data_IF_065315357087
#
_entry.id   IF_065315357087
#
_cell.length_a   1.000
_cell.length_b   1.000
_cell.length_c   1.000
_cell.angle_alpha   90.00
_cell.angle_beta   90.00
_cell.angle_gamma   90.00
#
_symmetry.space_group_name_H-M   'P 1'
#
loop_
_entity.id
_entity.type
_entity.pdbx_description
1 polymer ?
#
# COMPACT_ATOMS: atom_id res chain seq x y z
N UNK A 1 23.51 11.39 6.30
CA UNK A 1 23.52 10.05 7.48
C UNK A 1 22.38 9.58 7.57
N UNK A 2 21.59 10.10 9.00
CA UNK A 2 20.76 10.03 9.23
C UNK A 2 18.98 9.89 8.50
N UNK A 3 19.04 11.68 7.50
CA UNK A 3 18.04 11.69 7.01
C UNK A 3 18.32 10.76 5.82
N UNK A 4 19.56 10.68 5.18
CA UNK A 4 19.63 9.45 4.29
C UNK A 4 18.81 8.08 4.36
N UNK A 5 19.40 7.82 5.12
CA UNK A 5 17.92 6.32 5.79
C UNK A 5 16.72 6.69 5.78
N UNK A 6 16.55 7.54 6.73
CA UNK A 6 15.02 8.07 6.33
C UNK A 6 14.56 8.78 4.98
N UNK A 7 15.04 9.37 4.60
CA UNK A 7 14.68 9.69 3.05
C UNK A 7 14.80 8.06 1.64
N UNK A 8 15.37 6.84 2.13
CA UNK A 8 15.52 5.42 1.47
C UNK A 8 13.89 4.95 1.99
N UNK A 9 13.90 4.86 3.71
CA UNK A 9 12.49 4.43 4.07
C UNK A 9 11.67 5.32 3.43
N UNK A 10 11.23 6.08 3.77
CA UNK A 10 9.97 6.90 2.63
C UNK A 10 9.61 6.99 1.42
N UNK A 11 11.40 6.73 0.15
CA UNK A 11 10.86 6.12 -1.11
C UNK A 11 10.68 4.92 -0.74
N UNK A 12 11.18 3.88 -0.21
CA UNK A 12 10.37 2.49 -0.19
C UNK A 12 9.00 2.27 0.14
N UNK A 13 8.51 3.64 0.90
CA UNK A 13 6.62 2.81 0.96
C UNK A 13 6.39 3.85 0.19
N UNK A 14 7.02 5.04 -0.80
CA UNK A 14 6.28 5.98 -1.65
C UNK A 14 6.28 4.77 -3.00
N UNK A 15 6.93 3.99 -2.99
CA UNK A 15 6.99 3.00 -4.78
C UNK A 15 6.23 2.23 -3.90
N UNK A 16 6.30 1.29 -3.19
CA UNK A 16 5.15 0.54 -2.49
C UNK A 16 3.18 0.90 -2.73
N UNK A 17 3.27 2.29 -2.30
CA UNK A 17 1.85 2.90 -1.97
C UNK A 17 1.45 2.95 -3.89
N UNK A 18 2.44 3.35 -4.42
CA UNK A 18 2.34 3.40 -6.35
C UNK A 18 1.69 1.76 -6.52
N UNK A 19 2.71 1.08 -6.46
CA UNK A 19 2.32 -0.40 -6.52
C UNK A 19 0.95 -0.45 -6.21
N UNK A 20 0.81 -0.36 -4.59
CA UNK A 20 -0.58 -0.81 -4.32
C UNK A 20 -2.04 -0.02 -5.65
N UNK A 21 -1.62 1.43 -5.89
CA UNK A 21 -2.41 2.03 -5.81
C UNK A 21 -3.12 1.44 -7.65
N UNK A 22 -2.00 1.20 -8.24
CA UNK A 22 -1.79 0.67 -9.37
C UNK A 22 -2.69 -0.89 -9.43
N UNK A 23 -2.49 -1.38 -8.16
CA UNK A 23 -2.89 -2.99 -8.19
C UNK A 23 -4.60 -2.86 -7.70
N UNK A 24 -4.78 -2.38 -7.22
CA UNK A 24 -6.11 -1.87 -7.24
C UNK A 24 -6.82 -1.00 -7.94
N UNK A 25 -6.22 -0.52 -9.00
CA UNK A 25 -7.14 -0.25 -10.21
C UNK A 25 -7.23 -0.93 -11.34
N UNK A 26 -5.82 -2.21 -11.60
CA UNK A 26 -6.48 -3.26 -11.89
C UNK A 26 -6.93 -4.09 -11.53
N UNK A 27 -7.01 -4.01 -10.44
CA UNK A 27 -7.88 -5.39 -9.75
C UNK A 27 -9.36 -4.92 -10.02
N UNK A 28 -10.20 -3.51 -9.31
CA UNK A 28 -11.24 -3.12 -9.80
C UNK A 28 -11.41 -3.04 -11.19
N UNK A 29 -10.93 -3.15 -12.05
CA UNK A 29 -11.62 -3.33 -13.76
C UNK A 29 -11.45 -4.60 -13.89
N UNK A 30 -11.10 -5.52 -13.31
CA UNK A 30 -11.38 -7.26 -13.48
C UNK A 30 -12.40 -7.89 -12.71
N UNK A 31 -12.60 -7.22 -11.17
CA UNK A 31 -13.53 -8.30 -10.30
C UNK A 31 -14.83 -7.62 -10.78
N UNK A 32 -15.73 -8.51 -10.82
CA UNK A 32 -16.95 -8.51 -11.50
C UNK A 32 -18.16 -8.26 -9.61
N UNK A 33 -17.50 -8.33 -8.74
CA UNK A 33 -18.25 -7.87 -7.53
C UNK A 33 -18.22 -6.64 -6.97
N UNK A 34 -19.42 -6.04 -7.13
CA UNK A 34 -19.44 -4.79 -6.90
C UNK A 34 -19.17 -4.25 -5.88
N UNK A 35 -19.23 -4.62 -4.32
CA UNK A 35 -18.82 -4.24 -3.19
C UNK A 35 -16.95 -4.45 -2.68
N UNK A 36 -16.66 -5.16 -3.73
CA UNK A 36 -15.01 -5.61 -3.33
C UNK A 36 -14.90 -4.52 -4.99
N UNK A 37 -15.18 -4.35 -6.05
CA UNK A 37 -14.85 -3.41 -6.71
C UNK A 37 -14.53 -1.93 -6.08
N UNK A 38 -15.62 -1.08 -5.36
CA UNK A 38 -15.77 -0.04 -4.47
C UNK A 38 -14.33 0.26 -3.51
N UNK A 39 -14.50 -1.38 -3.08
CA UNK A 39 -13.05 -1.51 -2.10
C UNK A 39 -11.86 -0.99 -2.85
N UNK A 40 -11.79 -1.34 -3.65
CA UNK A 40 -10.54 -1.57 -4.78
C UNK A 40 -10.56 0.02 -5.01
N UNK A 41 -11.64 0.52 -5.71
CA UNK A 41 -11.58 2.00 -5.93
C UNK A 41 -11.04 2.78 -4.71
N UNK A 42 -11.50 2.58 -3.71
CA UNK A 42 -11.33 3.35 -2.02
C UNK A 42 -10.27 3.48 -1.63
N UNK A 43 -9.73 1.84 -2.06
CA UNK A 43 -8.06 1.92 -2.02
C UNK A 43 -7.05 2.71 -2.43
N UNK A 44 -7.33 2.62 -3.87
CA UNK A 44 -6.37 3.30 -5.02
C UNK A 44 -6.39 5.01 -4.67
N UNK A 45 -7.49 5.32 -4.17
CA UNK A 45 -7.20 7.03 -3.40
C UNK A 45 -6.48 7.04 -2.46
N UNK A 46 -7.03 5.97 -1.24
CA UNK A 46 -6.48 5.80 -0.32
C UNK A 46 -4.42 6.29 -0.62
N UNK A 47 -3.99 4.98 -1.23
CA UNK A 47 -2.36 4.97 -1.91
C UNK A 47 -2.18 6.18 -2.33
N UNK A 48 -2.47 6.53 -3.23
CA UNK A 48 -2.76 8.21 -3.88
C UNK A 48 -2.32 8.96 -3.22
N UNK A 49 -3.07 9.15 -2.37
CA UNK A 49 -3.15 10.55 -1.31
C UNK A 49 -2.08 10.30 0.08
N UNK A 50 -1.68 9.24 0.15
CA UNK A 50 -0.53 8.46 1.45
C UNK A 50 0.79 9.07 0.53
N UNK A 51 0.74 8.20 -0.50
CA UNK A 51 2.10 8.89 -1.70
C UNK A 51 2.19 10.16 -1.72
N UNK A 52 1.12 10.88 -1.99
CA UNK A 52 1.52 12.73 -1.65
C UNK A 52 1.91 12.94 -0.19
N UNK A 53 1.49 12.68 0.71
CA UNK A 53 2.10 13.00 1.97
C UNK A 53 3.49 12.56 2.15
N UNK A 54 3.67 11.46 1.75
CA UNK A 54 5.12 10.95 1.84
C UNK A 54 6.18 11.28 1.05
N UNK A 55 5.58 11.79 0.44
CA UNK A 55 6.41 13.06 -1.41
C UNK A 55 6.96 14.18 -0.40
N UNK A 56 5.93 14.38 0.58
CA UNK A 56 5.71 15.70 1.28
C UNK A 56 7.27 15.84 2.46
N UNK A 57 7.07 14.71 2.66
CA UNK A 57 8.19 14.54 4.11
C UNK A 57 9.47 14.09 3.24
N UNK A 58 9.69 13.22 2.37
CA UNK A 58 10.64 13.28 1.34
C UNK A 58 11.66 14.76 1.36
N UNK A 59 10.88 15.74 0.53
CA UNK A 59 11.63 16.77 0.23
C UNK A 59 11.68 17.45 1.66
N UNK A 60 11.13 17.63 3.00
CA UNK A 60 11.07 18.46 3.89
C UNK A 60 12.56 17.49 4.59
N UNK A 61 12.89 16.79 4.27
CA UNK A 61 13.72 15.90 4.96
C UNK A 61 16.01 16.26 4.40
N UNK A 62 15.54 17.18 3.16
CA UNK A 62 15.79 16.86 2.08
C UNK A 62 16.55 15.73 0.85
N UNK A 63 15.79 15.17 0.69
CA UNK A 63 15.40 13.64 -0.18
C UNK A 63 14.60 14.44 -1.68
N UNK A 64 14.61 13.54 -2.76
CA UNK A 64 13.97 13.36 -3.89
C UNK A 64 13.31 12.29 -3.78
N UNK A 65 12.12 13.01 -3.73
CA UNK A 65 10.59 11.52 -4.30
C UNK A 65 11.38 10.73 -5.39
N UNK A 66 11.37 9.24 -5.58
CA UNK A 66 10.68 8.82 -6.60
C UNK A 66 9.81 8.91 -7.12
N UNK A 67 10.08 9.00 -8.68
CA UNK A 67 8.89 9.01 -9.54
C UNK A 67 7.94 8.36 -9.91
N UNK A 68 8.54 6.93 -8.82
CA UNK A 68 7.84 5.39 -9.54
C UNK A 68 7.64 5.11 -10.87
N UNK A 69 9.05 5.49 -11.48
CA UNK A 69 9.80 4.99 -12.77
C UNK A 69 10.43 3.66 -12.19
N UNK A 70 10.95 3.25 -11.44
CA UNK A 70 11.99 2.49 -11.08
C UNK A 70 10.78 0.90 -11.08
N UNK A 71 10.06 1.17 -12.83
CA UNK A 71 9.56 -0.37 -13.46
C UNK A 71 10.94 -1.09 -13.85
N UNK A 72 12.54 -0.90 -13.44
CA UNK A 72 13.43 -2.04 -13.27
C UNK A 72 14.05 -2.53 -12.49
N UNK A 73 13.59 -2.52 -11.22
CA UNK A 73 14.21 -3.16 -10.06
C UNK A 73 13.30 -3.98 -9.83
N UNK A 74 12.09 -3.30 -8.65
CA UNK A 74 11.31 -4.46 -7.60
C UNK A 74 10.03 -4.17 -8.04
N UNK A 75 9.94 -5.09 -8.73
CA UNK A 75 8.06 -5.21 -9.00
C UNK A 75 7.82 -6.42 -7.76
N UNK A 76 6.94 -5.33 -6.52
CA UNK A 76 6.99 -6.57 -5.14
C UNK A 76 6.16 -7.58 -5.80
N UNK A 77 6.75 -8.69 -4.94
CA UNK A 77 5.68 -10.20 -5.43
C UNK A 77 4.50 -9.67 -5.56
N UNK A 78 3.81 -8.82 -4.05
CA UNK A 78 2.45 -8.99 -4.22
C UNK A 78 1.62 -8.56 -5.43
N UNK A 79 2.04 -7.65 -6.35
CA UNK A 79 2.22 -6.87 -7.94
C UNK A 79 1.65 -8.55 -8.50
N UNK A 80 2.65 -9.44 -8.57
CA UNK A 80 2.64 -9.94 -9.59
C UNK A 80 1.80 -11.39 -9.72
N UNK A 81 1.67 -11.43 -7.91
CA UNK A 81 0.75 -12.33 -7.25
C UNK A 81 -0.75 -11.98 -7.52
N UNK A 82 -1.00 -10.40 -7.22
CA UNK A 82 -2.03 -10.05 -7.62
C UNK A 82 -2.64 -10.37 -9.40
N UNK A 83 -1.86 -10.50 -10.12
CA UNK A 83 -1.99 -10.39 -11.97
C UNK A 83 -2.59 -11.65 -12.01
N UNK A 84 -1.71 -12.79 -11.16
CA UNK A 84 -2.37 -14.26 -11.34
C UNK A 84 -3.07 -14.87 -10.76
N UNK A 85 -3.51 -14.07 -9.55
CA UNK A 85 -4.98 -13.81 -9.74
C UNK A 85 -6.44 -13.37 -10.16
N UNK A 86 -6.28 -12.34 -10.81
CA UNK A 86 -6.76 -11.67 -11.57
C UNK A 86 -7.73 -13.49 -13.09
N UNK A 87 -6.72 -14.21 -12.99
CA UNK A 87 -6.85 -15.44 -14.12
C UNK A 87 -7.98 -16.50 -13.46
N UNK A 88 -7.84 -16.36 -11.79
CA UNK A 88 -8.62 -16.77 -11.10
C UNK A 88 -9.74 -16.89 -10.61
N UNK A 89 -10.47 -15.68 -10.51
CA UNK A 89 -11.59 -14.98 -10.55
C UNK A 89 -11.80 -14.05 -8.96
N UNK A 90 -12.90 -13.78 -8.42
CA UNK A 90 -13.01 -12.87 -7.60
C UNK A 90 -12.54 -13.64 -6.16
N UNK A 91 -13.08 -14.78 -5.92
CA UNK A 91 -12.15 -15.37 -4.85
C UNK A 91 -10.64 -14.93 -4.43
N UNK A 92 -10.08 -15.27 -5.92
CA UNK A 92 -8.59 -15.51 -6.06
C UNK A 92 -8.19 -14.02 -5.16
N UNK A 93 -8.60 -13.37 -5.86
CA UNK A 93 -8.49 -11.65 -5.84
C UNK A 93 -8.39 -11.19 -4.71
N UNK A 94 -9.49 -11.88 -4.15
CA UNK A 94 -10.03 -11.56 -2.63
C UNK A 94 -9.04 -11.81 -1.82
N UNK A 95 -8.69 -13.02 -1.96
CA UNK A 95 -7.17 -13.92 -0.94
C UNK A 95 -6.36 -13.23 -0.72
N UNK A 96 -6.16 -12.68 -2.44
CA UNK A 96 -4.34 -11.95 -2.34
C UNK A 96 -4.34 -10.67 -2.28
N UNK A 97 -5.47 -9.92 -2.09
CA UNK A 97 -5.42 -8.81 -1.40
C UNK A 97 -5.44 -8.47 -0.38
N UNK A 98 -6.07 -9.32 0.61
CA UNK A 98 -6.11 -9.55 2.31
C UNK A 98 -4.46 -9.85 2.29
N UNK A 99 -3.60 -10.98 1.62
CA UNK A 99 -2.42 -11.00 2.21
C UNK A 99 -1.41 -10.08 1.65
N UNK A 100 -1.62 -8.81 1.04
CA UNK A 100 -1.10 -7.90 0.72
C UNK A 100 -1.43 -6.65 1.53
N UNK A 101 -3.01 -6.65 1.84
CA UNK A 101 -3.05 -5.54 3.08
C UNK A 101 -2.18 -5.94 4.18
N UNK A 102 -1.89 -7.24 4.99
CA UNK A 102 -1.32 -7.99 5.64
C UNK A 102 0.40 -7.09 5.71
N UNK A 103 0.68 -7.90 4.44
CA UNK A 103 2.24 -7.21 4.27
C UNK A 103 2.15 -6.33 4.41
N UNK A 104 1.20 -5.25 3.40
CA UNK A 104 1.91 -3.58 3.69
C UNK A 104 1.63 -2.81 5.30
N UNK A 105 0.95 -3.98 6.30
CA UNK A 105 0.42 -3.41 7.28
C UNK A 105 1.92 -4.04 8.23
N UNK A 106 1.98 -4.79 8.52
CA UNK A 106 3.48 -5.33 9.28
C UNK A 106 4.96 -4.60 8.61
N UNK A 107 4.82 -3.64 7.30
CA UNK A 107 6.08 -3.14 7.10
C UNK A 107 5.87 -1.92 7.24
N UNK A 108 4.25 -1.32 7.30
CA UNK A 108 4.49 -0.02 8.28
C UNK A 108 4.93 -0.21 9.68
N UNK A 109 4.18 -1.32 10.18
CA UNK A 109 5.09 -1.91 11.82
C UNK A 109 6.57 -2.35 11.94
N UNK A 110 7.17 -2.13 11.02
CA UNK A 110 8.44 -2.60 10.60
C UNK A 110 9.22 -0.92 10.66
N UNK A 111 8.59 -0.24 9.72
CA UNK A 111 9.12 1.32 9.98
C UNK A 111 9.32 1.94 11.14
N UNK A 112 7.63 1.80 11.91
CA UNK A 112 7.18 2.43 13.46
C UNK A 112 8.36 1.83 14.67
N UNK A 113 8.65 0.43 14.31
CA UNK A 113 10.08 -0.02 14.87
C UNK A 113 11.22 0.93 15.09
N UNK A 114 11.34 1.64 13.86
CA UNK A 114 12.57 2.01 14.22
C UNK A 114 12.06 3.48 15.88
N UNK A 115 13.46 3.17 16.15
CA UNK A 115 13.46 4.67 17.44
C UNK A 115 13.69 5.95 16.98
N UNK A 116 14.30 5.96 15.97
CA UNK A 116 15.06 7.76 15.55
C UNK A 116 13.90 7.43 14.59
N UNK A 117 12.86 7.34 14.05
CA UNK A 117 11.68 8.20 13.52
C UNK A 117 11.34 9.26 13.81
N UNK A 118 11.59 10.36 12.98
CA UNK A 118 11.23 11.86 13.59
C UNK A 118 9.69 11.72 13.82
N UNK A 119 8.92 12.40 14.75
CA UNK A 119 7.80 12.40 15.54
C UNK A 119 6.35 12.89 14.17
N UNK A 120 6.67 13.75 13.44
CA UNK A 120 5.98 13.60 12.29
C UNK A 120 5.42 12.76 11.16
N UNK A 121 6.78 12.06 11.07
CA UNK A 121 7.09 11.21 10.21
C UNK A 121 6.43 9.97 10.86
N UNK A 122 6.12 9.40 12.29
CA UNK A 122 5.63 8.85 12.71
C UNK A 122 4.37 8.85 12.87
N UNK A 123 3.91 9.96 12.91
CA UNK A 123 2.33 10.47 13.21
C UNK A 123 1.98 9.82 11.65
N UNK A 124 2.53 10.43 10.60
CA UNK A 124 2.19 10.33 9.22
C UNK A 124 2.02 8.42 8.83
N UNK A 125 3.01 7.83 9.30
CA UNK A 125 3.19 6.35 9.12
C UNK A 125 2.08 5.52 9.66
N UNK A 126 1.80 6.24 11.14
CA UNK A 126 0.73 5.68 12.28
C UNK A 126 -0.55 6.01 11.53
N UNK A 127 -0.79 7.15 10.95
CA UNK A 127 -2.34 7.44 10.59
C UNK A 127 -2.87 6.67 8.86
N UNK A 128 -1.53 6.05 8.77
CA UNK A 128 -1.38 5.35 7.21
C UNK A 128 -1.72 3.72 7.62
N UNK A 129 -1.08 3.64 8.63
CA UNK A 129 -0.96 1.99 8.87
C UNK A 129 -2.68 2.20 9.49
N UNK A 130 -2.74 2.73 10.59
CA UNK A 130 -4.25 2.52 10.77
C UNK A 130 -5.66 2.34 9.58
N UNK A 131 -5.29 3.13 8.49
CA UNK A 131 -6.45 3.22 7.64
C UNK A 131 -6.18 1.79 6.86
N UNK A 132 -5.36 1.54 6.96
CA UNK A 132 -4.75 -0.13 6.36
C UNK A 132 -5.49 -1.32 7.00
N UNK A 133 -5.23 -0.92 8.27
CA UNK A 133 -5.95 -2.08 9.51
C UNK A 133 -7.04 -1.62 9.01
N UNK A 134 -7.83 -0.91 9.37
CA UNK A 134 -9.19 -0.57 9.43
C UNK A 134 -9.71 -1.25 7.69
N UNK A 135 -9.05 -0.86 6.75
CA UNK A 135 -9.54 -1.39 5.59
C UNK A 135 -9.48 -2.80 5.60
N UNK A 136 -8.57 -3.44 5.69
CA UNK A 136 -8.64 -4.58 6.50
C UNK A 136 -9.12 -5.75 6.92
N UNK A 137 -9.85 -5.05 8.12
CA UNK A 137 -10.72 -5.93 8.86
C UNK A 137 -11.86 -5.87 8.43
N UNK A 138 -12.38 -4.43 7.52
CA UNK A 138 -13.61 -3.98 6.67
C UNK A 138 -13.68 -5.52 5.50
N UNK A 139 -12.58 -5.56 4.53
CA UNK A 139 -12.46 -6.40 3.85
C UNK A 139 -12.60 -8.10 4.35
N UNK A 140 -12.51 -8.69 5.37
CA UNK A 140 -11.97 -9.44 6.02
C UNK A 140 -13.80 -9.90 6.81
N UNK A 141 -14.90 -8.85 7.06
CA UNK A 141 -15.66 -8.89 6.89
C UNK A 141 -17.14 -8.64 5.76
N UNK A 142 -16.42 -8.84 4.97
CA UNK A 142 -17.35 -8.46 3.72
C UNK A 142 -18.05 -9.78 3.30
N UNK A 143 -19.22 -9.74 3.12
CA UNK A 143 -20.18 -10.49 2.75
C UNK A 143 -20.09 -11.18 0.92
N UNK A 144 -20.16 -12.23 1.09
CA UNK A 144 -19.94 -12.84 0.37
C UNK A 144 -18.00 -13.48 0.03
N UNK A 145 -17.23 -13.06 0.81
CA UNK A 145 -16.35 -13.83 1.09
C UNK A 145 -15.63 -14.17 1.85
N UNK A 146 -16.53 -13.55 3.26
CA UNK A 146 -16.13 -13.92 4.59
C UNK A 146 -16.67 -15.48 4.45
N UNK A 147 -15.87 -16.43 5.65
CA UNK A 147 -15.54 -17.80 5.54
C UNK A 147 -16.77 -18.11 6.72
#
# INVERSE_FOLDING_TARGET
MENEKLVSVLNDLLTKNYDAEKGYKEAGEKIEHTSLRSYFEKQAENRYSFGHKIKEMIVKYGGTPDKGTSIVGDLHRTWISLRDAFASGDKAIYDECIRGEESFSNEYGEVLADDVLPPDVREMVTMQKDSVDKALASLRTMEGFAA
#
